data_IF_316805095742
#
_entry.id   IF_316805095742
#
_cell.length_a   1.000
_cell.length_b   1.000
_cell.length_c   1.000
_cell.angle_alpha   90.00
_cell.angle_beta   90.00
_cell.angle_gamma   90.00
#
_symmetry.space_group_name_H-M   'P 1'
#
loop_
_entity.id
_entity.type
_entity.pdbx_description
1 polymer ?
#
# COMPACT_ATOMS: atom_id res chain seq x y z
N UNK A 1 -2.77 -6.24 16.79
CA UNK A 1 -2.80 -5.89 15.96
C UNK A 1 -2.34 -6.54 14.71
N UNK A 2 -0.86 -6.54 14.48
CA UNK A 2 -0.19 -7.47 13.65
C UNK A 2 -0.30 -8.58 13.69
N UNK A 3 -1.02 -9.38 14.46
CA UNK A 3 -1.29 -10.82 15.04
C UNK A 3 -2.88 -11.25 13.30
N UNK A 4 -3.23 -10.53 13.37
CA UNK A 4 -4.50 -10.27 12.64
C UNK A 4 -4.10 -10.31 11.19
N UNK A 5 -3.07 -9.26 10.90
CA UNK A 5 -2.67 -9.27 9.47
C UNK A 5 -1.48 -10.54 8.85
N UNK A 6 -0.83 -11.01 10.29
CA UNK A 6 -0.22 -12.04 10.15
C UNK A 6 -0.64 -13.55 9.89
N UNK A 7 -1.77 -13.45 10.32
CA UNK A 7 -3.10 -14.56 10.57
C UNK A 7 -3.67 -14.64 9.08
N UNK A 8 -4.00 -13.55 8.93
CA UNK A 8 -4.97 -13.03 7.39
C UNK A 8 -4.06 -13.37 5.87
N UNK A 9 -2.50 -12.99 5.71
CA UNK A 9 -1.80 -12.58 4.56
C UNK A 9 -1.13 -13.58 4.43
N UNK A 10 -1.50 -14.40 5.77
CA UNK A 10 0.42 -15.57 6.14
C UNK A 10 1.67 -14.86 5.41
N UNK A 11 1.70 -13.44 6.30
CA UNK A 11 2.73 -12.63 6.54
C UNK A 11 3.82 -13.03 6.61
N UNK A 12 5.18 -13.44 5.98
CA UNK A 12 6.54 -14.10 5.89
C UNK A 12 7.29 -12.69 5.66
N UNK A 13 7.85 -11.70 6.61
CA UNK A 13 8.79 -11.01 6.29
C UNK A 13 10.12 -11.42 5.55
N UNK A 14 10.37 -11.09 4.27
CA UNK A 14 11.35 -11.64 2.69
C UNK A 14 12.76 -11.51 3.83
N UNK A 15 13.07 -10.60 4.67
CA UNK A 15 14.14 -10.16 5.29
C UNK A 15 15.68 -9.61 4.17
N UNK A 16 14.75 -8.44 3.15
CA UNK A 16 15.72 -7.89 2.33
C UNK A 16 15.43 -8.22 1.18
N UNK A 17 15.00 -9.37 0.63
CA UNK A 17 14.77 -10.48 -0.55
C UNK A 17 13.14 -9.70 -1.39
N UNK A 18 13.62 -9.97 -2.79
CA UNK A 18 12.16 -9.52 -3.48
C UNK A 18 11.27 -10.90 -3.97
N UNK A 19 11.16 -11.70 -2.82
CA UNK A 19 10.60 -12.87 -2.58
C UNK A 19 9.17 -12.72 -1.95
N UNK A 20 8.02 -13.04 -2.15
CA UNK A 20 6.43 -13.02 -1.95
C UNK A 20 6.48 -13.06 -0.66
N UNK A 21 6.36 -11.52 0.30
CA UNK A 21 6.26 -11.68 1.79
C UNK A 21 4.81 -11.89 2.19
N UNK A 22 3.38 -11.92 1.47
CA UNK A 22 2.07 -12.28 1.66
C UNK A 22 1.51 -13.31 0.23
N UNK A 23 0.46 -14.07 1.15
CA UNK A 23 -0.66 -14.72 0.21
C UNK A 23 -1.52 -13.33 -0.09
N UNK A 24 -1.11 -13.10 -1.60
CA UNK A 24 -1.88 -11.69 -2.05
C UNK A 24 -3.76 -12.01 -2.03
N UNK A 25 -4.41 -11.49 -1.40
CA UNK A 25 -6.01 -12.15 -1.18
C UNK A 25 -6.52 -11.86 -3.03
N UNK A 26 -7.37 -12.65 -2.95
CA UNK A 26 -8.42 -12.08 -4.40
C UNK A 26 -9.73 -11.39 -3.79
N UNK A 27 -9.65 -10.25 -4.29
CA UNK A 27 -9.30 -9.80 -6.12
C UNK A 27 -8.26 -9.02 -4.97
N UNK A 28 -7.03 -9.26 -5.99
CA UNK A 28 -5.91 -7.94 -5.70
C UNK A 28 -4.93 -7.88 -7.13
N UNK A 29 -4.39 -6.95 -7.27
CA UNK A 29 -3.44 -6.30 -8.26
C UNK A 29 -2.23 -5.93 -8.24
N UNK A 30 -0.70 -6.48 -8.01
CA UNK A 30 0.07 -6.30 -7.35
C UNK A 30 1.23 -5.80 -8.79
N UNK A 31 1.59 -4.27 -8.60
CA UNK A 31 2.34 -3.47 -9.41
C UNK A 31 3.82 -3.49 -9.31
N UNK A 32 4.42 -3.11 -10.28
CA UNK A 32 5.99 -2.75 -10.26
C UNK A 32 6.17 -1.83 -9.91
N UNK A 33 7.03 -0.96 -8.96
CA UNK A 33 6.86 0.55 -8.65
C UNK A 33 8.77 0.88 -8.35
N UNK A 34 9.42 0.22 -9.19
CA UNK A 34 10.87 0.05 -9.17
C UNK A 34 10.90 1.81 -9.83
N UNK A 35 9.80 2.57 -10.81
CA UNK A 35 10.38 3.07 -11.64
C UNK A 35 9.94 4.34 -10.95
N UNK A 36 8.98 4.10 -9.53
CA UNK A 36 9.07 5.46 -9.04
C UNK A 36 10.42 5.58 -8.23
N UNK A 37 11.47 4.79 -7.78
CA UNK A 37 12.60 5.30 -7.41
C UNK A 37 13.71 5.62 -8.05
N UNK A 38 13.28 6.21 -9.47
CA UNK A 38 14.17 6.33 -10.51
C UNK A 38 14.93 7.66 -10.28
N UNK A 39 16.31 7.37 -9.58
CA UNK A 39 17.57 7.78 -8.88
C UNK A 39 18.29 9.41 -10.33
N UNK A 40 17.55 8.52 -11.38
CA UNK A 40 18.46 9.12 -12.61
C UNK A 40 17.74 10.39 -12.97
N UNK A 41 16.47 10.35 -11.87
CA UNK A 41 15.83 12.06 -12.80
C UNK A 41 15.62 12.74 -11.23
N UNK A 42 16.26 13.62 -10.71
CA UNK A 42 16.21 14.34 -9.79
C UNK A 42 14.54 15.04 -9.54
N UNK A 43 13.87 14.89 -8.20
CA UNK A 43 12.75 15.01 -8.30
C UNK A 43 11.57 14.20 -8.42
N UNK A 44 11.97 13.15 -9.47
CA UNK A 44 10.93 12.31 -9.93
C UNK A 44 10.65 11.47 -8.76
N UNK A 45 11.16 11.10 -7.97
CA UNK A 45 10.73 10.08 -7.45
C UNK A 45 9.49 10.66 -5.76
N UNK A 46 9.84 12.35 -5.55
CA UNK A 46 8.88 12.43 -5.11
C UNK A 46 7.24 13.26 -5.49
N UNK A 47 7.55 13.11 -6.70
CA UNK A 47 6.64 13.68 -7.12
C UNK A 47 5.61 11.81 -7.93
N UNK A 48 6.30 11.13 -8.48
CA UNK A 48 5.37 10.16 -8.27
C UNK A 48 4.79 9.18 -7.18
N UNK A 49 5.87 9.43 -5.79
CA UNK A 49 5.36 9.22 -4.20
C UNK A 49 4.06 9.59 -4.12
N UNK A 50 3.85 11.09 -4.67
CA UNK A 50 2.95 12.17 -4.45
C UNK A 50 2.05 11.62 -5.24
N UNK A 51 2.00 11.08 -6.37
CA UNK A 51 1.03 10.82 -7.09
C UNK A 51 0.04 9.40 -7.18
N UNK A 52 1.18 8.31 -7.00
CA UNK A 52 0.75 7.21 -5.91
C UNK A 52 -0.39 6.85 -4.21
N UNK A 53 0.40 7.76 -3.87
CA UNK A 53 -0.73 8.67 -2.29
C UNK A 53 -1.49 9.09 -2.93
N UNK A 54 -1.83 10.35 -3.42
CA UNK A 54 -2.94 10.80 -4.05
C UNK A 54 -3.78 9.78 -4.50
N UNK A 55 -3.79 9.27 -5.46
CA UNK A 55 -4.35 7.99 -6.26
C UNK A 55 -5.24 7.51 -5.15
N UNK A 56 -4.30 6.66 -4.39
CA UNK A 56 -5.05 5.51 -3.00
C UNK A 56 -5.47 6.67 -2.11
N UNK A 57 -5.18 8.25 -1.76
CA UNK A 57 -5.93 8.91 -0.93
C UNK A 57 -7.78 8.84 -1.26
N UNK A 58 -7.29 9.30 -2.96
CA UNK A 58 -9.18 9.39 -3.46
C UNK A 58 -9.67 8.25 -3.95
N UNK A 59 -9.30 7.16 -3.63
CA UNK A 59 -10.09 5.88 -3.77
C UNK A 59 -10.12 5.36 -2.73
N UNK A 60 -9.65 5.67 -1.59
CA UNK A 60 -9.94 5.43 -0.45
C UNK A 60 -11.03 6.02 0.20
N UNK A 61 -11.37 7.56 -0.12
CA UNK A 61 -12.72 8.60 -0.33
C UNK A 61 -13.44 8.28 -1.02
N UNK A 62 -13.70 7.60 -2.22
CA UNK A 62 -14.56 7.42 -2.83
C UNK A 62 -14.73 6.38 -3.10
N UNK A 63 -14.37 5.52 -2.56
CA UNK A 63 -14.87 3.94 -1.95
C UNK A 63 -15.62 3.18 -1.01
N UNK A 64 -15.08 4.42 0.38
CA UNK A 64 -15.57 4.30 1.51
C UNK A 64 -16.43 5.54 2.17
N UNK A 65 -16.27 6.46 1.70
CA UNK A 65 -16.59 8.01 2.15
C UNK A 65 -15.31 9.27 2.97
N UNK A 66 -15.37 10.19 2.99
CA UNK A 66 -15.18 10.51 4.00
C UNK A 66 -14.30 10.39 5.28
N UNK A 67 -15.28 9.83 6.18
CA UNK A 67 -15.34 9.84 7.18
C UNK A 67 -14.95 8.25 7.56
N UNK A 68 -14.34 7.28 6.43
CA UNK A 68 -13.31 6.09 6.45
C UNK A 68 -12.40 6.29 7.20
N UNK A 69 -12.21 5.23 8.54
CA UNK A 69 -10.92 4.99 8.91
C UNK A 69 -9.96 3.69 8.87
N UNK A 70 -8.66 4.24 8.66
CA UNK A 70 -7.45 3.31 7.63
C UNK A 70 -6.87 2.85 8.79
N UNK A 71 -6.32 1.61 8.88
CA UNK A 71 -5.31 1.21 9.92
C UNK A 71 -4.25 1.32 8.92
N UNK A 72 -2.98 2.03 9.53
CA UNK A 72 -2.14 1.93 8.80
C UNK A 72 -0.34 1.60 9.57
N UNK A 73 0.34 0.67 8.54
CA UNK A 73 0.90 -0.05 9.87
C UNK A 73 2.34 -0.17 8.78
N UNK A 74 3.61 -0.16 9.46
CA UNK A 74 5.07 -0.37 9.31
C UNK A 74 5.47 -1.04 10.27
N UNK A 75 6.06 -2.00 9.39
CA UNK A 75 6.39 -3.15 10.21
C UNK A 75 7.54 -3.31 10.86
N UNK A 76 7.30 -3.63 12.27
CA UNK A 76 7.83 -3.07 13.75
C UNK A 76 7.95 -2.30 13.91
N UNK A 77 7.22 -0.74 13.34
CA UNK A 77 6.79 -0.08 14.02
C UNK A 77 5.44 0.25 14.32
N UNK A 78 5.14 2.03 15.24
CA UNK A 78 3.50 1.79 15.48
C UNK A 78 2.77 1.62 14.38
N UNK A 79 1.62 1.30 15.18
CA UNK A 79 0.04 1.81 14.12
C UNK A 79 -0.35 2.77 14.16
N UNK A 80 -0.85 3.52 13.40
CA UNK A 80 -1.96 4.44 13.64
C UNK A 80 -3.31 4.28 12.81
N UNK A 81 -4.37 5.12 13.03
CA UNK A 81 -5.32 5.34 12.42
C UNK A 81 -5.25 6.77 12.31
N UNK A 82 -5.95 6.73 10.54
CA UNK A 82 -6.09 7.86 9.74
C UNK A 82 -7.27 7.78 9.26
N UNK A 83 -8.13 9.15 9.14
CA UNK A 83 -9.38 9.58 8.76
C UNK A 83 -8.49 10.14 7.22
N UNK A 84 -8.34 9.58 5.92
CA UNK A 84 -7.85 10.16 4.89
C UNK A 84 -8.89 11.77 4.40
N UNK A 85 -9.74 11.64 4.39
CA UNK A 85 -10.83 13.00 4.64
C UNK A 85 -9.76 14.14 5.68
N UNK A 86 -9.55 13.94 6.72
CA UNK A 86 -8.97 15.09 7.67
C UNK A 86 -7.85 16.01 6.78
N UNK A 87 -7.83 16.93 6.86
CA UNK A 87 -6.59 18.05 6.71
C UNK A 87 -5.73 18.07 7.93
N UNK A 88 -5.18 16.73 8.20
CA UNK A 88 -4.28 17.25 9.43
C UNK A 88 -2.96 16.91 8.99
N UNK A 89 -2.17 17.61 9.04
CA UNK A 89 -0.84 17.57 9.09
C UNK A 89 -0.53 15.82 9.89
N UNK A 90 0.35 15.07 9.09
CA UNK A 90 0.91 13.96 9.65
C UNK A 90 2.33 14.41 10.90
N UNK A 91 1.83 13.60 12.10
CA UNK A 91 2.72 13.82 12.77
C UNK A 91 4.01 13.29 12.46
N UNK A 92 4.69 14.44 12.98
CA UNK A 92 6.30 14.11 13.18
C UNK A 92 6.97 13.77 14.04
N UNK A 93 8.05 12.89 13.95
CA UNK A 93 8.96 12.29 15.20
C UNK A 93 10.24 13.42 15.55
N UNK A 94 10.68 13.30 16.75
CA UNK A 94 11.42 14.36 17.85
C UNK A 94 12.47 14.38 16.46
N UNK A 95 12.96 13.59 15.00
CA UNK A 95 14.14 13.79 14.75
C UNK A 95 13.00 14.85 13.02
N UNK A 96 11.86 15.66 13.29
CA UNK A 96 11.43 15.76 12.56
C UNK A 96 10.60 15.80 11.04
N UNK A 97 10.85 14.47 11.02
CA UNK A 97 10.58 12.98 9.32
C UNK A 97 8.90 12.96 10.11
N UNK A 98 7.75 12.98 9.26
CA UNK A 98 6.57 12.13 9.07
C UNK A 98 6.65 11.13 9.74
N UNK A 99 5.84 10.66 10.21
CA UNK A 99 5.76 9.32 11.20
C UNK A 99 4.97 8.43 10.11
N UNK A 100 3.69 9.05 9.86
CA UNK A 100 3.14 8.33 8.91
C UNK A 100 3.60 7.50 7.83
N UNK A 101 3.86 6.56 7.21
CA UNK A 101 4.49 5.83 6.43
C UNK A 101 3.42 6.43 4.87
N UNK A 102 4.30 6.66 3.61
CA UNK A 102 3.44 6.44 2.44
C UNK A 102 3.09 5.09 1.91
N UNK A 103 2.12 5.12 0.81
CA UNK A 103 1.71 4.02 0.26
C UNK A 103 2.64 3.05 -0.20
N UNK A 104 4.26 3.90 -1.04
CA UNK A 104 5.16 3.28 -1.36
C UNK A 104 6.14 3.09 -0.40
N UNK A 105 6.67 1.84 -0.79
CA UNK A 105 7.41 1.69 0.35
C UNK A 105 8.44 1.75 0.43
N UNK A 106 9.86 2.48 1.94
CA UNK A 106 10.65 2.75 1.25
C UNK A 106 11.65 2.84 2.42
N UNK A 107 12.23 1.01 2.28
CA UNK A 107 13.07 0.16 2.89
C UNK A 107 12.12 -0.57 3.59
N UNK A 108 10.77 -0.80 4.39
CA UNK A 108 9.95 -1.24 5.13
C UNK A 108 8.71 -1.61 4.30
N UNK A 109 7.67 -2.57 4.90
CA UNK A 109 7.12 -3.10 4.80
C UNK A 109 5.32 -1.81 4.85
N UNK A 110 4.52 -1.55 4.12
CA UNK A 110 3.57 -0.37 4.46
C UNK A 110 2.31 -0.81 4.31
N UNK A 111 1.33 -1.03 4.93
CA UNK A 111 0.08 -1.65 4.56
C UNK A 111 -0.52 -0.26 5.11
N UNK A 112 -1.62 -0.07 3.91
CA UNK A 112 -2.52 1.26 4.26
C UNK A 112 -3.74 0.17 3.82
N UNK A 113 -5.05 -0.13 5.21
CA UNK A 113 -6.67 -0.97 4.99
C UNK A 113 -7.73 -0.22 5.83
N UNK A 114 -8.53 -1.06 5.67
CA UNK A 114 -9.46 -0.44 6.02
C UNK A 114 -9.53 -1.65 7.45
N UNK A 115 -10.12 -0.82 8.88
CA UNK A 115 -9.99 -1.18 10.00
C UNK A 115 -9.91 -3.28 10.17
N UNK A 116 -10.84 -3.77 9.21
CA UNK A 116 -11.19 -5.30 8.76
C UNK A 116 -10.31 -5.59 8.16
N UNK A 117 -9.44 -4.85 7.49
CA UNK A 117 -8.27 -5.79 6.59
C UNK A 117 -9.06 -6.44 5.43
N UNK A 118 -10.17 -5.75 4.84
CA UNK A 118 -10.81 -6.04 3.84
C UNK A 118 -9.93 -5.58 2.55
N UNK A 119 -9.49 -4.33 2.40
CA UNK A 119 -9.76 -3.27 1.28
C UNK A 119 -8.68 -2.63 1.59
N UNK A 120 -7.12 -2.65 1.09
CA UNK A 120 -6.49 -1.67 0.88
C UNK A 120 -5.05 -2.17 0.39
N UNK A 121 -4.02 -1.84 0.71
CA UNK A 121 -2.98 -2.04 0.02
C UNK A 121 -1.69 -1.92 1.04
N UNK A 122 -0.60 -3.21 0.21
CA UNK A 122 0.60 -3.75 0.77
C UNK A 122 2.03 -3.23 -0.12
N UNK A 123 2.60 -2.42 0.20
CA UNK A 123 3.68 -2.09 0.28
C UNK A 123 5.04 -2.97 0.26
N UNK A 124 5.60 -3.77 -0.82
CA UNK A 124 6.86 -4.53 -0.10
C UNK A 124 8.12 -3.91 -0.89
N UNK A 125 8.75 -3.40 -0.08
CA UNK A 125 10.11 -2.88 -0.44
C UNK A 125 11.19 -3.40 -1.42
N UNK A 126 11.55 -4.28 -0.99
CA UNK A 126 12.46 -5.20 -1.65
C UNK A 126 12.58 -6.08 -2.62
N UNK A 127 10.91 -6.33 -3.27
CA UNK A 127 10.61 -6.32 -4.61
C UNK A 127 10.09 -5.48 -4.97
N UNK A 128 9.97 -4.34 -4.79
CA UNK A 128 9.31 -3.09 -5.01
C UNK A 128 8.09 -2.85 -6.20
N UNK A 129 7.12 -3.53 -5.18
CA UNK A 129 5.74 -4.15 -5.59
C UNK A 129 4.83 -3.09 -4.60
N UNK A 130 3.79 -2.97 -5.10
CA UNK A 130 2.79 -2.55 -4.21
C UNK A 130 0.94 -3.16 -5.00
N UNK A 131 0.94 -4.16 -4.07
CA UNK A 131 -0.32 -4.88 -3.93
C UNK A 131 -1.56 -3.98 -3.41
N UNK A 132 -2.07 -4.20 -4.45
CA UNK A 132 -3.72 -3.24 -4.25
C UNK A 132 -5.06 -4.57 -4.17
N UNK A 133 -5.18 -4.81 -2.77
CA UNK A 133 -6.39 -5.49 -2.79
C UNK A 133 -7.90 -5.35 -2.25
N UNK A 134 -8.84 -5.94 -2.84
CA UNK A 134 -10.18 -6.24 -2.60
C UNK A 134 -10.96 -5.40 -3.09
N UNK A 135 -12.33 -6.04 -3.23
CA UNK A 135 -12.58 -5.46 -4.78
C UNK A 135 -13.18 -4.05 -4.66
N UNK A 136 -13.47 -3.19 -4.28
CA UNK A 136 -13.71 -1.49 -4.05
C UNK A 136 -12.12 -1.58 -4.69
N UNK A 137 -11.10 -1.70 -3.66
CA UNK A 137 -9.73 -0.70 -4.27
C UNK A 137 -9.13 -1.50 -5.66
N UNK A 138 -9.30 -2.73 -5.31
CA UNK A 138 -8.58 -3.65 -7.54
C UNK A 138 -9.51 -2.89 -8.33
N UNK A 139 -10.72 -2.07 -8.25
CA UNK A 139 -11.56 -1.31 -9.27
C UNK A 139 -11.21 -0.36 -9.67
N UNK A 140 -10.62 0.40 -8.59
CA UNK A 140 -10.51 1.44 -8.34
C UNK A 140 -9.18 2.21 -8.56
N UNK A 141 -8.30 2.09 -7.69
CA UNK A 141 -6.70 2.20 -7.63
C UNK A 141 -6.27 1.15 -8.32
N UNK A 142 -6.57 0.23 -8.30
CA UNK A 142 -5.92 -1.02 -9.12
C UNK A 142 -6.14 -0.61 -10.66
N UNK A 143 -7.25 -0.11 -11.18
CA UNK A 143 -7.50 0.12 -12.50
C UNK A 143 -7.05 1.23 -12.66
N UNK A 144 -6.38 2.44 -12.39
CA UNK A 144 -5.83 3.81 -12.30
C UNK A 144 -4.58 3.42 -12.55
N UNK A 145 -3.54 2.99 -11.09
CA UNK A 145 -2.57 2.49 -11.39
C UNK A 145 -2.16 1.77 -12.93
N UNK A 146 -3.10 0.64 -13.10
CA UNK A 146 -2.59 -0.31 -14.47
C UNK A 146 -2.27 0.95 -15.40
N UNK A 147 -3.18 1.95 -16.00
CA UNK A 147 -2.69 2.81 -16.63
C UNK A 147 -1.42 3.38 -17.00
N UNK A 148 -0.31 3.49 -15.73
CA UNK A 148 0.98 3.67 -15.79
C UNK A 148 2.07 2.93 -15.24
N UNK A 149 1.70 1.98 -14.58
CA UNK A 149 2.31 0.70 -13.50
C UNK A 149 2.41 -0.05 -14.43
N UNK A 150 3.31 -1.01 -14.35
CA UNK A 150 3.50 -2.57 -15.20
C UNK A 150 2.69 -3.41 -13.84
N UNK A 151 1.67 -4.32 -14.43
CA UNK A 151 1.76 -5.33 -13.47
C UNK A 151 2.15 -6.35 -13.41
N UNK A 152 2.83 -6.92 -11.68
CA UNK A 152 3.37 -7.90 -11.63
C UNK A 152 2.50 -9.30 -11.88
N UNK A 153 1.79 -9.34 -11.10
CA UNK A 153 0.32 -9.94 -10.74
C UNK A 153 -1.01 -9.73 -10.49
N UNK A 154 -1.72 -10.61 -10.88
CA UNK A 154 -3.60 -10.62 -10.71
C UNK A 154 -3.91 -11.68 -10.18
N UNK A 155 -4.69 -11.29 -8.75
CA UNK A 155 -4.90 -12.56 -8.71
C UNK A 155 -7.11 -11.47 -8.74
N UNK A 156 -8.07 -12.84 -9.40
CA UNK A 156 -9.45 -12.75 -9.32
C UNK A 156 -9.92 -13.66 -8.93
N UNK A 157 -11.38 -13.13 -8.27
CA UNK A 157 -12.49 -13.97 -8.19
C UNK A 157 -12.28 -15.39 -8.91
N UNK A 158 -12.11 -16.49 -8.04
CA UNK A 158 -12.17 -17.92 -8.57
C UNK A 158 -11.23 -18.61 -9.79
N UNK A 159 -9.82 -17.70 -9.44
CA UNK A 159 -8.76 -18.59 -10.10
C UNK A 159 -8.06 -18.79 -8.90
N UNK A 160 -7.35 -20.22 -9.82
CA UNK A 160 -6.43 -20.78 -8.68
C UNK A 160 -5.32 -19.74 -8.41
N UNK A 161 -4.85 -20.27 -7.19
CA UNK A 161 -3.60 -19.12 -7.12
C UNK A 161 -2.19 -19.90 -7.72
N UNK A 162 -1.52 -19.96 -9.12
CA UNK A 162 -0.71 -20.30 -9.14
C UNK A 162 1.12 -20.08 -8.55
#
# INVERSE_FOLDING_TARGET
MWDEFYSRFQFVPSGGRPERAIREPSPSVTFDISQVWDASRPGHSDAAIRAVDASARRAFLAGFGEDVELLILDWQHDAFRLRPGDEVPAPTGGDGFPLLPTVVPDGDYYIYATLDLAEGTFGHPWEESLCVFGPIMSRTLGAELRTWLPVLREQRDGQPIG
#
